data_IF_910050782267
#
_entry.id   IF_910050782267
#
_cell.length_a   1.000
_cell.length_b   1.000
_cell.length_c   1.000
_cell.angle_alpha   90.00
_cell.angle_beta   90.00
_cell.angle_gamma   90.00
#
_symmetry.space_group_name_H-M   'P 1'
#
loop_
_entity.id
_entity.type
_entity.pdbx_description
1 polymer ?
#
# COMPACT_ATOMS: atom_id res chain seq x y z
N UNK A 1 -10.34 -14.88 -10.07
CA UNK A 1 -10.36 -13.66 -10.12
C UNK A 1 -9.67 -13.12 -11.13
N UNK A 2 -10.14 -12.00 -12.24
CA UNK A 2 -9.35 -11.45 -12.94
C UNK A 2 -10.00 -10.04 -12.87
N UNK A 3 -8.89 -8.94 -12.30
CA UNK A 3 -8.67 -7.56 -11.83
C UNK A 3 -8.35 -6.96 -12.96
N UNK A 4 -8.62 -6.27 -13.91
CA UNK A 4 -8.23 -6.01 -15.28
C UNK A 4 -7.83 -5.11 -14.99
N UNK A 5 -8.42 -3.51 -13.86
CA UNK A 5 -7.40 -2.31 -13.61
C UNK A 5 -7.49 -2.06 -12.11
N UNK A 6 -6.95 -1.31 -11.29
CA UNK A 6 -7.37 -0.64 -10.01
C UNK A 6 -7.74 0.57 -9.90
N UNK A 7 -8.84 0.94 -9.33
CA UNK A 7 -9.27 2.48 -9.27
C UNK A 7 -8.86 2.70 -7.34
N UNK A 8 -7.76 3.60 -7.31
CA UNK A 8 -7.08 4.19 -5.96
C UNK A 8 -7.64 5.07 -5.96
N UNK A 9 -7.53 5.97 -4.36
CA UNK A 9 -7.03 7.55 -4.19
C UNK A 9 -6.11 7.78 -3.41
N UNK A 10 -4.93 8.95 -4.07
CA UNK A 10 -4.03 8.89 -3.64
C UNK A 10 -3.85 9.00 -1.85
N UNK A 11 -4.86 9.72 -1.34
CA UNK A 11 -5.16 10.06 0.39
C UNK A 11 -4.87 8.99 0.80
N UNK A 12 -5.68 7.93 0.23
CA UNK A 12 -5.79 6.57 0.88
C UNK A 12 -4.30 5.41 0.77
N UNK A 13 -3.33 5.96 -0.09
CA UNK A 13 -1.92 5.56 -0.09
C UNK A 13 -1.11 6.16 0.62
N UNK A 14 -1.20 7.42 0.86
CA UNK A 14 -1.11 8.47 1.98
C UNK A 14 -1.16 7.96 3.19
N UNK A 15 -2.56 8.29 3.44
CA UNK A 15 -3.16 6.90 4.84
C UNK A 15 -2.51 6.20 5.38
N UNK A 16 -2.43 5.18 4.32
CA UNK A 16 -1.88 3.80 4.75
C UNK A 16 -0.41 3.97 4.66
N UNK A 17 0.80 4.85 3.83
CA UNK A 17 1.98 4.59 4.29
C UNK A 17 2.18 5.68 6.41
N UNK A 18 1.17 6.67 6.07
CA UNK A 18 1.53 7.31 7.27
C UNK A 18 0.97 6.53 8.57
N UNK A 19 -0.08 5.57 8.42
CA UNK A 19 -0.33 4.59 9.51
C UNK A 19 1.01 3.65 10.07
N UNK A 20 1.38 2.84 8.41
CA UNK A 20 2.33 1.90 8.74
C UNK A 20 3.86 2.74 9.67
N UNK A 21 4.10 4.16 9.30
CA UNK A 21 5.72 4.56 9.71
C UNK A 21 4.94 5.26 11.07
N UNK A 22 4.06 5.83 11.11
CA UNK A 22 3.94 6.92 12.33
C UNK A 22 2.33 6.25 13.53
N UNK A 23 1.92 5.14 13.02
CA UNK A 23 0.93 4.52 13.97
C UNK A 23 0.98 2.95 14.04
N UNK A 24 1.13 2.63 15.56
CA UNK A 24 1.01 1.42 16.13
C UNK A 24 -0.15 0.54 15.99
N UNK A 25 -1.23 0.81 15.51
CA UNK A 25 -2.47 0.55 14.97
C UNK A 25 -3.05 -1.26 14.46
N UNK A 26 -1.46 -1.99 13.63
CA UNK A 26 -1.35 -2.80 13.52
C UNK A 26 -0.75 -2.77 11.66
N UNK A 27 -0.72 -3.31 10.77
CA UNK A 27 -0.35 -3.68 9.62
C UNK A 27 -1.46 -2.90 8.53
N UNK A 28 -0.92 -1.80 7.86
CA UNK A 28 -2.12 -1.27 7.11
C UNK A 28 -1.84 -1.78 5.43
N UNK A 29 -3.08 -2.25 4.62
CA UNK A 29 -3.09 -2.47 3.32
C UNK A 29 -3.82 -1.92 2.57
N UNK A 30 -3.80 -2.11 1.31
CA UNK A 30 -4.37 -1.75 0.59
C UNK A 30 -5.08 -2.73 0.01
N UNK A 31 -6.49 -2.86 0.28
CA UNK A 31 -7.63 -3.87 -0.46
C UNK A 31 -8.05 -3.59 -1.61
N UNK A 32 -7.92 -4.50 -2.25
CA UNK A 32 -8.04 -4.48 -3.91
C UNK A 32 -9.36 -5.47 -4.02
N UNK A 33 -10.84 -4.61 -4.30
CA UNK A 33 -12.08 -5.89 -4.12
C UNK A 33 -11.69 -6.44 -5.94
N UNK A 34 -12.86 -7.10 -5.88
CA UNK A 34 -13.14 -7.87 -7.44
C UNK A 34 -13.79 -7.27 -8.71
N UNK A 35 -13.78 -6.21 -8.53
CA UNK A 35 -14.36 -4.93 -9.24
C UNK A 35 -13.06 -3.85 -9.86
N UNK A 36 -11.86 -3.99 -9.16
CA UNK A 36 -10.90 -3.31 -9.05
C UNK A 36 -10.82 -1.76 -7.80
N UNK A 37 -11.69 -1.62 -6.88
CA UNK A 37 -11.73 -0.96 -6.53
C UNK A 37 -10.77 -0.90 -4.63
N UNK A 38 -9.89 0.06 -4.76
CA UNK A 38 -9.18 -0.48 -3.32
C UNK A 38 -9.53 0.76 -2.53
N UNK A 39 -9.81 0.33 -1.38
CA UNK A 39 -10.03 0.61 -0.07
C UNK A 39 -8.29 0.13 1.06
N UNK A 40 -8.62 1.47 1.97
CA UNK A 40 -7.59 1.08 2.96
C UNK A 40 -8.58 0.14 3.87
N UNK A 41 -7.21 -1.27 4.55
CA UNK A 41 -7.76 -2.04 5.45
C UNK A 41 -6.65 -2.23 6.34
N UNK A 42 -7.11 -2.67 7.50
CA UNK A 42 -6.22 -2.83 8.59
C UNK A 42 -5.94 -3.55 9.80
N UNK A 43 -4.77 -5.05 9.53
CA UNK A 43 -4.26 -6.21 9.65
C UNK A 43 -4.16 -6.25 10.96
N UNK A 44 -5.12 -6.09 12.18
CA UNK A 44 -4.49 -5.89 13.69
C UNK A 44 -3.27 -6.99 14.43
N UNK A 45 -3.18 -7.82 13.75
CA UNK A 45 -2.68 -9.09 14.41
C UNK A 45 -1.63 -8.85 13.35
N UNK A 46 -1.13 -8.20 12.44
CA UNK A 46 -0.06 -7.92 11.29
C UNK A 46 -0.43 -8.59 10.25
N UNK A 47 -0.02 -8.52 8.70
CA UNK A 47 -0.42 -8.69 7.52
C UNK A 47 0.30 -9.93 7.25
N UNK A 48 1.51 -10.30 7.61
CA UNK A 48 2.24 -11.71 7.45
C UNK A 48 2.20 -12.67 9.07
N UNK A 49 1.46 -14.20 8.59
CA UNK A 49 0.94 -15.01 9.98
C UNK A 49 2.12 -15.44 10.27
N UNK A 50 2.56 -16.25 11.46
CA UNK A 50 3.80 -16.37 12.00
C UNK A 50 4.57 -17.47 11.40
N UNK A 51 4.15 -18.13 10.52
CA UNK A 51 4.40 -19.09 9.67
C UNK A 51 5.29 -18.14 8.27
N UNK A 52 5.03 -16.81 7.97
CA UNK A 52 5.32 -15.84 7.20
C UNK A 52 4.77 -16.18 5.69
N UNK A 53 3.80 -16.73 5.78
CA UNK A 53 2.98 -17.10 5.25
C UNK A 53 1.78 -15.35 4.83
N UNK A 54 1.56 -14.59 4.05
CA UNK A 54 -0.07 -13.65 3.76
C UNK A 54 -1.33 -14.20 4.12
N UNK A 55 -1.82 -13.76 4.74
CA UNK A 55 -3.30 -13.68 5.49
C UNK A 55 -4.25 -13.08 4.31
N UNK A 56 -4.30 -13.65 2.84
CA UNK A 56 -5.26 -12.73 1.72
C UNK A 56 -6.84 -13.06 2.35
N UNK A 57 -7.37 -11.99 1.94
CA UNK A 57 -8.89 -12.39 2.24
C UNK A 57 -9.43 -13.36 0.91
N UNK A 58 -10.57 -14.14 1.43
CA UNK A 58 -10.88 -15.01 0.48
C UNK A 58 -11.81 -13.98 -1.33
N UNK A 59 -12.33 -12.90 -0.76
CA UNK A 59 -12.24 -12.06 -1.77
C UNK A 59 -11.46 -10.95 -1.86
N UNK A 60 -11.24 -10.82 -3.24
CA UNK A 60 -10.25 -9.36 -3.38
C UNK A 60 -8.77 -10.08 -3.36
N UNK A 61 -7.84 -8.69 -2.95
CA UNK A 61 -6.19 -8.88 -2.43
C UNK A 61 -6.14 -8.05 -2.07
N UNK A 62 -5.03 -7.93 -0.93
CA UNK A 62 -4.32 -6.91 -0.09
C UNK A 62 -2.66 -6.73 -0.17
N UNK A 63 -2.65 -5.71 -0.45
CA UNK A 63 -1.08 -5.05 -0.96
C UNK A 63 -0.62 -4.31 -0.03
N UNK A 64 0.68 -4.41 -0.44
CA UNK A 64 1.67 -3.58 0.84
C UNK A 64 1.39 -2.30 0.24
N UNK A 65 0.95 -0.70 0.75
CA UNK A 65 0.74 0.67 0.10
C UNK A 65 2.48 0.97 -0.60
N UNK A 66 3.27 -0.14 -0.06
CA UNK A 66 4.28 0.82 -0.63
C UNK A 66 4.53 0.30 -2.66
N UNK A 67 3.57 -0.52 -2.52
CA UNK A 67 3.44 -1.55 -3.68
C UNK A 67 3.14 -0.21 -5.21
N UNK A 68 1.92 0.72 -4.33
CA UNK A 68 1.65 1.77 -4.79
C UNK A 68 2.51 2.97 -5.30
N UNK A 69 3.55 2.92 -4.81
CA UNK A 69 4.94 3.92 -4.84
C UNK A 69 5.86 3.09 -5.52
N UNK A 70 5.55 4.63 -6.81
CA UNK A 70 7.10 4.58 -7.71
C UNK A 70 8.32 4.15 -6.92
N UNK A 71 9.59 4.11 -7.87
CA UNK A 71 11.38 4.55 -7.55
C UNK A 71 11.62 5.85 -7.34
N UNK A 72 10.64 7.01 -6.98
CA UNK A 72 10.75 8.16 -7.08
C UNK A 72 10.64 8.62 -5.81
N UNK A 73 10.12 7.88 -4.94
CA UNK A 73 9.92 8.04 -3.36
C UNK A 73 10.87 7.16 -2.72
N UNK A 74 11.42 7.33 -2.13
CA UNK A 74 12.61 6.77 -1.27
C UNK A 74 11.98 6.71 -0.18
N UNK A 75 11.37 5.09 0.42
CA UNK A 75 10.69 4.69 1.68
C UNK A 75 11.17 3.74 2.17
N UNK A 76 11.58 3.88 3.44
CA UNK A 76 12.15 3.00 4.53
C UNK A 76 11.98 1.67 4.39
N UNK A 77 12.42 0.43 4.80
CA UNK A 77 12.18 -0.82 4.69
C UNK A 77 11.58 -0.70 6.10
N UNK A 78 10.18 -2.08 6.00
CA UNK A 78 9.93 -2.16 7.12
C UNK A 78 10.74 -2.20 8.51
N UNK A 79 11.13 -2.58 8.52
CA UNK A 79 12.29 -3.39 10.04
C UNK A 79 13.31 -2.08 9.91
N UNK A 80 13.56 -0.99 9.02
CA UNK A 80 13.83 0.25 9.45
C UNK A 80 13.20 0.98 10.95
N UNK A 81 14.06 1.13 12.13
CA UNK A 81 14.25 1.40 13.37
C UNK A 81 14.33 3.10 13.17
N UNK A 82 13.03 4.53 12.78
CA UNK A 82 13.42 5.36 12.26
C UNK A 82 13.40 6.47 14.06
N UNK A 83 14.35 7.40 13.44
CA UNK A 83 14.38 8.10 14.43
C UNK A 83 13.23 9.03 14.04
N UNK A 84 12.76 10.30 15.84
CA UNK A 84 11.57 10.93 15.78
C UNK A 84 11.81 11.73 14.24
N UNK A 85 13.16 12.77 13.92
CA UNK A 85 13.50 13.35 13.10
C UNK A 85 13.44 12.76 11.92
N UNK A 86 13.89 11.47 11.37
CA UNK A 86 13.51 10.54 10.01
C UNK A 86 12.26 10.87 9.81
N UNK A 87 11.05 10.05 10.81
CA UNK A 87 10.10 10.30 10.79
C UNK A 87 8.80 11.66 10.30
N UNK A 88 9.58 13.06 10.84
CA UNK A 88 8.92 14.03 10.76
C UNK A 88 9.69 14.56 9.43
N UNK A 89 10.71 14.13 8.51
CA UNK A 89 11.22 14.07 7.21
C UNK A 89 10.22 13.44 6.36
N UNK A 90 10.28 12.40 6.71
CA UNK A 90 9.18 10.97 5.90
C UNK A 90 7.62 11.69 5.88
N UNK A 91 7.15 12.16 6.67
CA UNK A 91 6.03 13.05 6.91
C UNK A 91 5.81 13.81 5.76
N UNK A 92 6.82 14.96 5.56
CA UNK A 92 6.63 16.44 5.00
C UNK A 92 6.68 15.79 3.35
N UNK A 93 7.50 14.78 3.34
CA UNK A 93 7.59 13.59 1.82
C UNK A 93 6.92 13.02 1.45
N UNK A 94 5.95 12.71 2.19
CA UNK A 94 4.57 11.91 1.75
C UNK A 94 3.67 13.13 1.57
N UNK A 95 3.28 14.29 2.40
CA UNK A 95 2.49 15.42 2.11
C UNK A 95 3.18 16.39 0.42
N UNK A 96 4.19 15.99 0.54
CA UNK A 96 4.70 16.87 -0.91
C UNK A 96 4.90 16.17 -2.15
N UNK A 97 5.70 15.02 -1.89
CA UNK A 97 6.12 14.07 -3.28
C UNK A 97 5.57 13.15 -3.63
N UNK A 98 4.41 12.45 -2.79
CA UNK A 98 3.71 11.01 -2.92
C UNK A 98 3.25 11.08 -4.26
N UNK A 99 1.82 12.47 -4.32
CA UNK A 99 1.17 12.59 -5.61
C UNK A 99 2.20 11.76 -7.12
N UNK A 100 2.95 12.86 -7.07
CA UNK A 100 3.84 12.55 -8.20
C UNK A 100 5.01 11.24 -8.43
N UNK A 101 5.04 10.48 -7.41
CA UNK A 101 5.60 9.32 -7.34
C UNK A 101 4.75 8.16 -7.15
N UNK A 102 3.35 8.36 -7.33
CA UNK A 102 2.64 7.23 -7.00
C UNK A 102 2.55 6.15 -8.43
N UNK A 103 2.66 4.60 -8.42
CA UNK A 103 2.86 3.83 -9.30
C UNK A 103 1.92 3.84 -10.33
N UNK A 104 2.23 4.17 -11.86
CA UNK A 104 0.92 3.37 -12.92
C UNK A 104 0.55 2.44 -13.01
N UNK A 105 1.11 1.41 -12.29
CA UNK A 105 1.05 -0.10 -11.84
C UNK A 105 1.36 -0.93 -11.45
N UNK A 106 0.92 -2.09 -10.82
CA UNK A 106 0.78 -2.80 -9.33
C UNK A 106 0.57 -4.15 -9.79
N UNK A 107 1.29 -4.84 -9.07
CA UNK A 107 1.21 -6.03 -9.43
C UNK A 107 0.99 -6.72 -8.24
N UNK A 108 -0.87 -7.31 -8.55
CA UNK A 108 -1.48 -7.89 -7.28
C UNK A 108 -0.48 -9.42 -6.80
N UNK A 109 -0.04 -9.95 -7.20
CA UNK A 109 0.73 -11.16 -6.83
C UNK A 109 2.11 -10.57 -6.05
N UNK A 110 2.60 -9.46 -5.93
CA UNK A 110 3.41 -8.88 -5.42
C UNK A 110 4.09 -9.47 -4.12
N UNK A 111 3.03 -10.04 -3.14
CA UNK A 111 2.96 -10.25 -2.27
C UNK A 111 2.78 -11.48 -2.05
N UNK A 112 2.04 -12.82 -3.02
CA UNK A 112 2.47 -13.87 -3.39
C UNK A 112 3.08 -14.85 -3.60
N UNK A 113 3.02 -15.83 -3.35
CA UNK A 113 3.55 -16.87 -3.90
C UNK A 113 2.82 -17.37 -5.37
N UNK A 114 2.37 -16.43 -6.27
CA UNK A 114 2.31 -16.65 -7.93
C UNK A 114 2.94 -15.58 -8.99
N UNK A 115 2.43 -16.18 -9.96
CA UNK A 115 3.29 -15.29 -11.14
C UNK A 115 2.36 -14.23 -11.06
N UNK A 116 3.92 -13.47 -11.57
CA UNK A 116 3.46 -11.72 -11.51
C UNK A 116 1.81 -11.41 -12.26
N UNK A 117 1.05 -10.64 -11.45
CA UNK A 117 -0.12 -10.16 -12.49
C UNK A 117 -0.16 -8.46 -12.16
N UNK A 118 0.47 -7.60 -13.30
CA UNK A 118 0.79 -6.03 -13.52
C UNK A 118 -1.02 -5.83 -13.80
N UNK A 119 -1.02 -4.80 -13.38
CA UNK A 119 -2.16 -4.14 -14.10
C UNK A 119 -2.39 -2.73 -13.69
N UNK A 120 -2.89 -1.78 -14.25
CA UNK A 120 -2.57 -0.37 -14.43
C UNK A 120 -3.59 0.19 -13.07
N UNK A 121 -3.47 1.40 -12.59
CA UNK A 121 -3.99 1.89 -11.27
C UNK A 121 -4.01 3.17 -11.99
N UNK A 122 -5.23 3.78 -11.95
CA UNK A 122 -6.02 4.90 -11.61
C UNK A 122 -6.20 5.97 -10.80
N UNK A 123 -5.24 6.95 -10.44
CA UNK A 123 -5.64 7.23 -9.28
C UNK A 123 -6.93 8.57 -9.24
N UNK A 124 -7.71 8.30 -8.60
CA UNK A 124 -9.01 9.20 -8.63
C UNK A 124 -8.41 10.61 -7.96
N UNK A 125 -8.18 11.32 -8.34
CA UNK A 125 -7.96 13.12 -7.55
C UNK A 125 -8.84 13.78 -7.07
N UNK A 126 -10.39 12.55 -7.10
CA UNK A 126 -11.26 13.28 -6.29
C UNK A 126 -11.05 12.93 -4.79
N UNK A 127 -10.60 13.73 -4.25
CA UNK A 127 -10.94 14.16 -2.72
C UNK A 127 -12.31 14.26 -2.92
N UNK A 128 -12.81 13.76 -1.18
CA UNK A 128 -14.42 14.28 -0.99
C UNK A 128 -14.81 15.66 -1.47
#
# INVERSE_FOLDING_TARGET
MAIDHITAEADLVRTALQQKYLDDAGEPVVRVDPDGNADLFVHEDGFDNPEGDIDQPDEGVDIRPERFVGSDLDLPADDDDLSEDELETLTERLGSELEAALAEEVDLNADREESENVVPVEYSTKGP
#
